data_IF_542672125019
#
_entry.id   IF_542672125019
#
_cell.length_a   1.000
_cell.length_b   1.000
_cell.length_c   1.000
_cell.angle_alpha   90.00
_cell.angle_beta   90.00
_cell.angle_gamma   90.00
#
_symmetry.space_group_name_H-M   'P 1'
#
loop_
_entity.id
_entity.type
_entity.pdbx_description
1 polymer ?
#
# COMPACT_ATOMS: atom_id res chain seq x y z
N UNK A 1 -36.78 -18.63 13.92
CA UNK A 1 -38.00 -18.21 14.44
C UNK A 1 -38.02 -16.92 14.44
N UNK A 2 -37.70 -15.70 13.52
CA UNK A 2 -37.93 -14.53 13.34
C UNK A 2 -38.99 -13.95 14.33
N UNK A 3 -38.45 -13.35 15.91
CA UNK A 3 -39.44 -12.59 16.16
C UNK A 3 -39.78 -11.35 15.39
N UNK A 4 -41.05 -11.26 15.28
CA UNK A 4 -42.51 -10.21 14.50
C UNK A 4 -43.15 -9.72 15.34
N UNK A 5 -43.87 -8.51 15.18
CA UNK A 5 -44.67 -8.06 16.08
C UNK A 5 -46.07 -8.55 16.61
N UNK A 6 -46.07 -9.56 14.82
CA UNK A 6 -47.48 -10.06 14.74
C UNK A 6 -47.67 -11.54 15.54
N UNK A 7 -46.17 -12.05 15.75
CA UNK A 7 -46.12 -13.82 16.24
C UNK A 7 -46.00 -13.04 17.99
N UNK A 8 -45.60 -12.04 18.34
CA UNK A 8 -45.48 -11.67 20.12
C UNK A 8 -46.60 -11.26 20.44
N UNK A 9 -47.56 -10.69 19.64
CA UNK A 9 -49.23 -10.09 19.55
C UNK A 9 -49.92 -11.61 19.71
N UNK A 10 -49.73 -12.20 19.09
CA UNK A 10 -50.36 -13.66 19.60
C UNK A 10 -50.11 -14.72 20.38
N UNK A 11 -49.02 -14.34 21.01
CA UNK A 11 -48.58 -14.72 22.30
C UNK A 11 -48.58 -14.38 23.82
N UNK A 12 -48.71 -13.30 23.64
CA UNK A 12 -49.42 -12.30 24.61
C UNK A 12 -51.01 -11.91 24.66
N UNK A 13 -51.74 -12.41 23.70
CA UNK A 13 -52.98 -12.36 23.45
C UNK A 13 -53.77 -13.19 24.75
N UNK A 14 -53.13 -14.01 24.66
CA UNK A 14 -54.07 -15.29 26.42
C UNK A 14 -53.53 -14.55 27.47
N UNK A 15 -52.98 -13.64 27.56
CA UNK A 15 -52.89 -12.94 28.85
C UNK A 15 -53.02 -11.37 29.07
N UNK A 16 -53.08 -10.90 28.11
CA UNK A 16 -52.82 -9.24 28.20
C UNK A 16 -54.04 -8.59 27.19
N UNK A 17 -54.84 -7.51 27.45
CA UNK A 17 -55.78 -7.28 26.46
C UNK A 17 -55.45 -6.70 25.07
N UNK A 18 -56.11 -6.68 24.59
CA UNK A 18 -55.52 -6.80 23.04
C UNK A 18 -54.30 -5.64 22.46
N UNK A 19 -54.86 -4.28 23.44
CA UNK A 19 -54.37 -2.84 22.47
C UNK A 19 -52.42 -3.11 23.66
N UNK A 20 -53.10 -3.88 25.17
CA UNK A 20 -51.77 -3.97 26.27
C UNK A 20 -50.82 -4.80 25.21
N UNK A 21 -51.71 -6.48 24.78
CA UNK A 21 -50.42 -7.13 23.90
C UNK A 21 -49.86 -6.58 22.50
N UNK A 22 -50.34 -5.83 21.72
CA UNK A 22 -49.87 -4.66 20.85
C UNK A 22 -48.53 -4.04 21.17
N UNK A 23 -48.98 -3.10 22.12
CA UNK A 23 -47.66 -2.64 22.72
C UNK A 23 -46.59 -3.18 23.12
N UNK A 24 -47.21 -4.40 24.02
CA UNK A 24 -45.83 -4.83 24.63
C UNK A 24 -45.17 -5.34 23.49
N UNK A 25 -45.62 -5.75 22.45
CA UNK A 25 -45.21 -6.69 21.43
C UNK A 25 -44.14 -5.70 20.73
N UNK A 26 -44.41 -4.73 20.59
CA UNK A 26 -44.09 -3.23 19.27
C UNK A 26 -43.17 -2.74 20.46
N UNK A 27 -43.26 -2.84 21.47
CA UNK A 27 -41.89 -2.63 22.30
C UNK A 27 -40.71 -3.69 22.46
N UNK A 28 -41.37 -4.50 22.31
CA UNK A 28 -40.02 -5.78 22.68
C UNK A 28 -39.47 -5.93 21.08
N UNK A 29 -40.32 -5.83 19.69
CA UNK A 29 -39.53 -6.04 18.73
C UNK A 29 -39.02 -4.73 18.82
N UNK A 30 -39.06 -3.90 18.90
CA UNK A 30 -38.24 -2.32 18.96
C UNK A 30 -36.71 -2.72 19.57
N UNK A 31 -37.04 -2.95 20.91
CA UNK A 31 -35.45 -3.39 21.94
C UNK A 31 -35.02 -4.54 21.41
N UNK A 32 -35.32 -5.72 20.30
CA UNK A 32 -35.21 -6.68 19.73
C UNK A 32 -34.40 -6.48 18.79
N UNK A 33 -35.25 -5.51 18.12
CA UNK A 33 -34.01 -4.45 16.42
C UNK A 33 -33.18 -3.91 17.01
N UNK A 34 -33.22 -2.99 18.47
CA UNK A 34 -32.17 -2.45 18.44
C UNK A 34 -31.11 -2.88 19.22
N UNK A 35 -31.19 -4.26 19.24
CA UNK A 35 -29.60 -5.39 19.83
C UNK A 35 -28.94 -5.38 18.82
N UNK A 36 -27.40 -5.28 19.09
CA UNK A 36 -26.53 -5.81 18.43
C UNK A 36 -26.48 -7.17 18.01
N UNK A 37 -26.74 -7.88 17.02
CA UNK A 37 -26.81 -10.02 16.94
C UNK A 37 -25.79 -9.89 16.35
N UNK A 38 -25.91 -11.35 16.43
CA UNK A 38 -24.60 -12.34 15.83
C UNK A 38 -24.11 -12.12 14.89
N UNK A 39 -25.45 -12.02 13.68
CA UNK A 39 -25.09 -11.92 12.61
C UNK A 39 -24.21 -10.22 12.09
N UNK A 40 -24.47 -9.15 12.57
CA UNK A 40 -23.74 -8.50 12.53
C UNK A 40 -22.33 -8.58 13.13
N UNK A 41 -21.75 -9.01 14.19
CA UNK A 41 -20.28 -9.28 14.21
C UNK A 41 -20.02 -10.85 13.57
N UNK A 42 -20.63 -11.09 12.92
CA UNK A 42 -20.27 -12.48 11.66
C UNK A 42 -20.18 -11.74 10.49
N UNK A 43 -20.95 -10.19 9.94
CA UNK A 43 -20.57 -9.73 8.81
C UNK A 43 -19.80 -8.45 9.16
N UNK A 44 -19.13 -8.00 10.29
CA UNK A 44 -17.92 -7.61 10.58
C UNK A 44 -16.79 -8.49 10.23
N UNK A 45 -16.80 -9.43 10.88
CA UNK A 45 -15.57 -10.70 10.45
C UNK A 45 -15.07 -10.74 9.56
N UNK A 46 -16.37 -11.22 8.80
CA UNK A 46 -16.19 -11.10 7.21
C UNK A 46 -15.62 -10.18 6.24
N UNK A 47 -15.66 -8.87 6.62
CA UNK A 47 -15.37 -8.14 6.17
C UNK A 47 -14.06 -7.64 6.58
N UNK A 48 -13.82 -7.60 8.15
CA UNK A 48 -11.92 -7.68 8.48
C UNK A 48 -11.06 -8.95 7.88
N UNK A 49 -11.50 -9.81 7.32
CA UNK A 49 -11.15 -11.36 6.80
C UNK A 49 -11.22 -10.53 6.06
N UNK A 50 -11.63 -10.32 4.46
CA UNK A 50 -12.02 -9.50 3.24
C UNK A 50 -10.99 -8.68 3.10
N UNK A 51 -10.45 -7.31 4.29
CA UNK A 51 -9.93 -6.93 4.00
C UNK A 51 -8.03 -7.27 4.12
N UNK A 52 -7.49 -8.30 5.29
CA UNK A 52 -6.67 -8.39 5.38
C UNK A 52 -6.46 -9.53 4.22
N UNK A 53 -6.87 -10.29 3.14
CA UNK A 53 -6.83 -11.11 2.35
C UNK A 53 -6.51 -9.89 1.04
N UNK A 54 -7.29 -8.84 1.36
CA UNK A 54 -6.90 -7.62 0.19
C UNK A 54 -5.36 -6.75 0.33
N UNK A 55 -5.41 -6.51 1.65
CA UNK A 55 -4.26 -6.21 1.91
C UNK A 55 -3.00 -7.37 1.56
N UNK A 56 -3.00 -8.38 1.73
CA UNK A 56 -1.75 -9.27 1.61
C UNK A 56 -1.71 -9.30 -0.29
N UNK A 57 -2.97 -9.87 -0.41
CA UNK A 57 -2.83 -9.13 -2.48
C UNK A 57 -2.27 -8.30 -2.76
N UNK A 58 -2.34 -6.75 -2.12
CA UNK A 58 -2.01 -5.47 -2.42
C UNK A 58 -0.35 -5.32 -2.37
N UNK A 59 0.24 -5.68 -0.78
CA UNK A 59 1.82 -6.14 -0.42
C UNK A 59 2.39 -7.26 -1.88
N UNK A 60 1.89 -8.03 -1.94
CA UNK A 60 2.73 -9.08 -2.97
C UNK A 60 2.56 -8.37 -4.28
N UNK A 61 1.53 -7.96 -4.75
CA UNK A 61 1.72 -7.14 -5.85
C UNK A 61 2.36 -5.85 -6.24
N UNK A 62 2.91 -5.06 -5.12
CA UNK A 62 3.81 -3.99 -4.76
C UNK A 62 5.01 -4.41 -4.92
N UNK A 63 5.25 -5.45 -4.22
CA UNK A 63 6.72 -6.41 -4.63
C UNK A 63 6.95 -6.79 -6.02
N UNK A 64 5.96 -7.80 -6.87
CA UNK A 64 6.15 -7.79 -8.47
C UNK A 64 6.62 -6.90 -8.82
N UNK A 65 5.55 -5.47 -8.82
CA UNK A 65 6.10 -4.51 -9.29
C UNK A 65 6.82 -3.55 -9.38
N UNK A 66 7.92 -3.52 -7.93
CA UNK A 66 9.01 -3.28 -7.47
C UNK A 66 9.90 -3.72 -8.62
N UNK A 67 9.83 -5.45 -8.48
CA UNK A 67 10.96 -6.58 -9.23
C UNK A 67 11.11 -6.13 -10.96
N UNK A 68 9.43 -5.91 -11.14
CA UNK A 68 9.49 -5.47 -12.68
C UNK A 68 10.25 -4.38 -12.92
N UNK A 69 9.58 -3.35 -12.42
CA UNK A 69 10.51 -1.81 -12.68
C UNK A 69 12.15 -1.93 -12.53
N UNK A 70 12.70 -2.92 -11.43
CA UNK A 70 14.16 -3.17 -11.09
C UNK A 70 14.80 -3.95 -12.41
N UNK A 71 14.13 -4.91 -13.27
CA UNK A 71 14.39 -5.22 -14.24
C UNK A 71 13.97 -4.38 -15.26
N UNK A 72 13.06 -4.19 -15.39
CA UNK A 72 13.12 -2.96 -16.84
C UNK A 72 14.13 -1.67 -16.76
N UNK A 73 14.49 -1.05 -15.73
CA UNK A 73 15.62 0.10 -15.17
C UNK A 73 17.20 -0.67 -15.63
N UNK A 74 17.14 -2.12 -15.52
CA UNK A 74 18.20 -2.99 -15.84
C UNK A 74 18.22 -3.58 -17.95
N UNK A 75 17.52 -3.68 -18.10
CA UNK A 75 17.47 -3.65 -20.06
C UNK A 75 17.30 -2.56 -20.41
N UNK A 76 16.84 -1.71 -19.72
CA UNK A 76 17.29 0.04 -20.53
C UNK A 76 18.54 0.19 -20.43
N UNK A 77 19.52 -0.21 -19.42
CA UNK A 77 21.25 -0.03 -19.14
C UNK A 77 21.55 -1.05 -19.82
N UNK A 78 21.57 -2.16 -19.90
CA UNK A 78 21.93 -3.31 -21.19
C UNK A 78 21.54 -2.42 -22.86
N UNK A 79 20.16 -2.06 -22.76
CA UNK A 79 19.72 -1.30 -24.32
C UNK A 79 21.18 -0.39 -24.61
N UNK A 80 21.16 0.49 -23.33
CA UNK A 80 22.04 1.90 -23.89
C UNK A 80 23.59 0.73 -23.81
N UNK A 81 23.83 0.41 -23.15
CA UNK A 81 25.51 -0.50 -23.70
C UNK A 81 25.56 -0.63 -24.80
N UNK A 82 24.54 -1.75 -25.23
CA UNK A 82 24.46 -1.92 -26.72
C UNK A 82 24.59 -1.14 -28.13
N UNK A 83 23.61 -0.09 -27.61
CA UNK A 83 23.67 0.85 -28.36
C UNK A 83 25.11 1.68 -28.90
N UNK A 84 25.60 1.60 -27.59
CA UNK A 84 26.94 2.64 -27.77
C UNK A 84 27.78 1.24 -28.50
N UNK A 85 28.19 0.18 -28.01
CA UNK A 85 28.81 -0.64 -28.58
C UNK A 85 28.49 -0.87 -30.18
N UNK A 86 27.22 -0.22 -31.09
CA UNK A 86 27.16 -0.36 -31.92
C UNK A 86 27.62 1.05 -32.76
N UNK A 87 27.28 2.03 -31.96
CA UNK A 87 27.86 3.28 -32.46
C UNK A 87 29.62 3.24 -32.99
N UNK A 88 30.19 2.41 -31.75
CA UNK A 88 31.58 2.38 -31.75
C UNK A 88 32.01 1.38 -33.20
N UNK A 89 31.47 0.32 -33.19
CA UNK A 89 31.24 -0.91 -34.44
C UNK A 89 31.16 0.26 -35.52
N UNK A 90 30.13 1.01 -35.96
CA UNK A 90 30.21 1.58 -37.44
C UNK A 90 31.04 2.65 -37.44
N UNK A 91 31.55 3.38 -36.41
CA UNK A 91 33.00 3.90 -36.47
C UNK A 91 34.10 3.28 -36.98
N UNK A 92 34.22 2.01 -36.09
CA UNK A 92 35.54 1.43 -37.27
C UNK A 92 34.77 0.64 -38.28
N UNK A 93 33.61 0.35 -38.66
CA UNK A 93 33.80 0.54 -40.28
C UNK A 93 33.60 1.19 -41.01
N UNK A 94 33.60 2.28 -40.81
CA UNK A 94 33.90 3.70 -41.30
C UNK A 94 35.35 3.98 -41.55
N UNK A 95 36.02 3.77 -41.19
CA UNK A 95 37.81 3.74 -40.84
C UNK A 95 38.39 2.76 -41.59
N UNK A 96 37.39 1.54 -41.54
CA UNK A 96 38.01 0.24 -42.38
C UNK A 96 37.94 0.83 -43.40
N UNK A 97 36.50 1.37 -44.05
CA UNK A 97 36.60 1.50 -45.81
C UNK A 97 36.93 2.71 -45.83
N UNK A 98 37.82 3.61 -45.28
CA UNK A 98 38.51 4.36 -45.43
C UNK A 98 39.84 4.05 -46.09
N UNK A 99 40.54 2.99 -45.43
CA UNK A 99 41.40 2.27 -45.00
C UNK A 99 41.67 1.48 -46.22
N UNK A 100 40.41 0.85 -46.74
CA UNK A 100 39.88 0.24 -47.92
C UNK A 100 40.27 0.69 -49.26
N UNK A 101 39.51 2.31 -49.62
CA UNK A 101 39.65 2.92 -50.58
C UNK A 101 41.19 3.69 -50.55
N UNK A 102 41.96 4.22 -49.53
CA UNK A 102 43.38 3.91 -49.87
C UNK A 102 44.37 3.00 -50.13
N UNK A 103 43.91 1.79 -50.17
CA UNK A 103 44.98 0.98 -50.40
C UNK A 103 44.11 0.56 -51.48
N UNK A 104 43.27 0.60 -52.26
CA UNK A 104 42.71 0.72 -53.62
C UNK A 104 43.43 1.78 -54.58
N UNK A 105 43.61 2.79 -53.77
CA UNK A 105 44.74 3.98 -54.96
C UNK A 105 46.14 3.31 -54.73
N UNK A 106 46.90 2.94 -53.78
CA UNK A 106 48.32 2.44 -54.00
C UNK A 106 47.81 1.20 -54.75
N UNK A 107 47.08 0.67 -54.74
CA UNK A 107 47.08 -0.60 -56.15
C UNK A 107 47.10 0.35 -57.08
N UNK A 108 46.19 0.84 -57.71
CA UNK A 108 46.55 1.53 -59.11
C UNK A 108 47.61 2.18 -59.35
N UNK A 109 48.72 2.40 -58.51
CA UNK A 109 49.76 3.23 -58.46
C UNK A 109 50.88 2.28 -58.46
N UNK A 110 50.90 1.28 -57.70
CA UNK A 110 51.96 0.16 -58.71
C UNK A 110 51.25 -0.32 -59.96
N UNK A 111 49.94 -0.39 -59.96
CA UNK A 111 49.66 -1.14 -61.52
C UNK A 111 50.21 -0.23 -62.81
N UNK A 112 50.24 1.03 -62.34
CA UNK A 112 50.98 2.55 -63.74
C UNK A 112 52.39 2.27 -63.23
N UNK A 113 52.64 2.01 -62.29
CA UNK A 113 54.65 1.72 -62.29
C UNK A 113 55.03 0.79 -62.81
N UNK A 114 54.25 -0.91 -62.83
CA UNK A 114 54.34 -2.10 -63.55
C UNK A 114 54.31 -2.07 -65.09
N UNK A 115 53.42 -0.88 -65.45
CA UNK A 115 53.15 -0.62 -66.83
C UNK A 115 54.24 0.00 -67.71
N UNK A 116 54.81 0.98 -67.10
CA UNK A 116 55.95 1.63 -67.20
C UNK A 116 57.45 0.85 -67.31
N UNK A 117 57.75 -0.03 -66.44
CA UNK A 117 58.73 -0.73 -66.25
C UNK A 117 58.42 -1.54 -67.60
N UNK A 118 57.53 -2.36 -67.61
CA UNK A 118 56.64 -3.18 -68.91
C UNK A 118 57.25 -2.34 -70.53
N UNK A 119 57.04 -1.17 -70.74
CA UNK A 119 57.38 -0.40 -71.61
C UNK A 119 58.68 -0.20 -71.37
N UNK A 120 59.59 0.01 -70.56
CA UNK A 120 60.68 0.56 -70.86
C UNK A 120 61.76 -0.98 -71.21
N UNK A 121 61.36 -2.49 -70.60
CA UNK A 121 61.68 -3.72 -70.84
C UNK A 121 61.84 -3.66 -72.41
N UNK A 122 60.05 -3.48 -72.86
CA UNK A 122 60.11 -3.98 -74.08
C UNK A 122 61.07 -2.82 -75.73
N UNK A 123 61.23 -1.28 -74.99
CA UNK A 123 62.14 -0.83 -75.56
C UNK A 123 63.68 -1.28 -75.44
N UNK A 124 63.89 -1.67 -74.31
CA UNK A 124 65.14 -2.67 -74.33
C UNK A 124 65.89 -3.38 -75.35
N UNK A 125 64.50 -4.26 -75.38
CA UNK A 125 64.41 -5.50 -76.48
C UNK A 125 64.52 -5.12 -77.54
N UNK A 126 63.77 -4.06 -78.06
CA UNK A 126 63.85 -3.37 -79.38
C UNK A 126 65.36 -2.85 -79.41
N UNK A 127 65.82 -2.12 -78.81
CA UNK A 127 66.85 -1.48 -78.74
C UNK A 127 68.05 -2.69 -78.98
N UNK A 128 68.30 -3.79 -78.70
CA UNK A 128 69.10 -4.77 -78.85
C UNK A 128 68.73 -5.59 -80.09
N UNK A 129 67.60 -5.91 -80.67
CA UNK A 129 67.50 -6.18 -82.24
C UNK A 129 67.89 -5.45 -83.15
N UNK A 130 67.99 -3.95 -82.77
CA UNK A 130 68.30 -2.95 -83.36
C UNK A 130 69.75 -2.55 -83.94
N UNK A 131 70.63 -3.03 -82.57
CA UNK A 131 71.88 -3.45 -82.04
C UNK A 131 72.40 -4.56 -82.80
N UNK A 132 71.68 -5.45 -82.63
CA UNK A 132 72.40 -6.63 -83.22
C UNK A 132 72.18 -6.66 -84.76
N UNK A 133 71.92 -5.76 -85.76
CA UNK A 133 72.19 -5.31 -86.96
C UNK A 133 73.60 -4.67 -86.71
N UNK A 134 73.89 -4.13 -85.64
CA UNK A 134 75.54 -3.17 -85.50
C UNK A 134 76.47 -4.00 -85.01
N UNK A 135 76.43 -5.49 -84.31
CA UNK A 135 76.98 -6.12 -83.51
C UNK A 135 78.28 -6.90 -84.42
N UNK A 136 78.53 -6.65 -85.54
CA UNK A 136 79.74 -7.02 -85.84
C UNK A 136 80.57 -6.27 -85.09
N UNK A 137 80.96 -4.88 -84.71
CA UNK A 137 81.90 -4.26 -84.23
C UNK A 137 81.97 -4.27 -82.67
N UNK A 138 81.50 -3.88 -82.26
CA UNK A 138 81.60 -3.74 -80.28
C UNK A 138 81.36 -4.82 -79.51
N UNK A 139 81.70 -4.83 -78.69
CA UNK A 139 82.14 -5.91 -77.47
C UNK A 139 82.08 -5.87 -76.44
N UNK A 140 82.34 -4.57 -75.85
CA UNK A 140 82.27 -3.45 -74.81
C UNK A 140 81.05 -3.07 -73.96
N UNK A 141 80.15 -2.49 -75.00
CA UNK A 141 78.73 -2.02 -74.86
C UNK A 141 77.55 -3.10 -74.53
N UNK A 142 77.73 -4.28 -74.94
CA UNK A 142 77.25 -5.80 -74.74
C UNK A 142 77.14 -5.63 -72.96
N UNK A 143 78.30 -5.53 -72.46
CA UNK A 143 78.08 -5.69 -71.05
C UNK A 143 77.49 -4.98 -70.19
N UNK A 144 77.55 -3.78 -70.48
CA UNK A 144 76.84 -2.58 -70.09
C UNK A 144 75.10 -3.01 -70.13
N UNK A 145 74.72 -3.43 -71.07
CA UNK A 145 73.29 -3.46 -71.69
C UNK A 145 72.75 -4.78 -71.14
N UNK A 146 73.81 -5.58 -71.01
CA UNK A 146 73.22 -7.04 -70.16
C UNK A 146 73.00 -6.62 -69.02
N UNK A 147 73.86 -5.80 -68.50
CA UNK A 147 73.76 -5.35 -66.76
C UNK A 147 72.08 -4.49 -66.93
N UNK A 148 71.66 -4.16 -67.83
CA UNK A 148 70.62 -3.07 -67.81
C UNK A 148 69.47 -4.01 -67.92
N UNK A 149 69.54 -5.02 -68.46
CA UNK A 149 68.20 -6.06 -69.08
C UNK A 149 68.33 -7.05 -67.53
N UNK A 150 69.22 -7.01 -67.01
CA UNK A 150 69.40 -8.21 -65.50
C UNK A 150 68.28 -7.00 -64.88
N UNK A 151 69.00 -6.06 -64.42
CA UNK A 151 68.12 -4.79 -63.50
C UNK A 151 66.85 -5.00 -64.14
N UNK A 152 66.96 -4.31 -65.17
CA UNK A 152 64.82 -3.56 -65.25
C UNK A 152 64.21 -5.39 -65.19
N UNK A 153 64.64 -6.85 -65.37
CA UNK A 153 64.07 -7.74 -64.89
C UNK A 153 64.13 -7.88 -64.01
N UNK A 154 64.44 -7.39 -62.83
CA UNK A 154 64.88 -7.12 -61.31
C UNK A 154 63.61 -6.29 -60.85
N UNK A 155 63.37 -5.57 -61.28
CA UNK A 155 62.72 -4.28 -60.82
C UNK A 155 61.40 -4.80 -61.74
N UNK A 156 60.96 -5.35 -62.74
CA UNK A 156 59.78 -5.79 -62.79
C UNK A 156 59.32 -7.49 -61.87
N UNK A 157 60.15 -7.94 -61.71
CA UNK A 157 59.88 -9.30 -60.85
C UNK A 157 59.64 -8.52 -59.29
N UNK A 158 59.97 -7.70 -58.95
CA UNK A 158 59.88 -6.88 -57.92
C UNK A 158 58.39 -6.32 -57.55
N UNK A 159 58.46 -5.30 -58.60
CA UNK A 159 57.00 -4.68 -59.03
C UNK A 159 55.74 -5.90 -59.03
N UNK A 160 55.75 -6.96 -59.83
CA UNK A 160 54.83 -8.13 -59.74
C UNK A 160 54.52 -8.76 -58.31
N UNK A 161 55.89 -8.71 -57.48
CA UNK A 161 55.74 -9.46 -56.20
C UNK A 161 54.92 -8.60 -55.40
N UNK A 162 55.15 -6.86 -55.08
CA UNK A 162 54.55 -6.51 -54.66
C UNK A 162 53.29 -6.01 -54.84
N UNK A 163 52.69 -6.08 -55.98
CA UNK A 163 51.43 -5.74 -56.71
C UNK A 163 50.63 -7.08 -56.02
N UNK A 164 51.04 -8.59 -55.92
CA UNK A 164 50.43 -9.76 -55.75
C UNK A 164 50.24 -9.69 -54.18
N UNK A 165 51.10 -9.23 -53.62
CA UNK A 165 50.88 -9.22 -51.68
C UNK A 165 50.31 -7.73 -51.56
N UNK A 166 49.78 -6.70 -52.33
CA UNK A 166 48.62 -5.98 -52.02
C UNK A 166 47.35 -6.48 -52.51
N UNK A 167 47.10 -6.91 -53.95
CA UNK A 167 45.95 -7.62 -54.56
C UNK A 167 45.86 -8.90 -53.13
N UNK A 168 46.75 -9.41 -52.44
CA UNK A 168 45.77 -11.08 -51.30
C UNK A 168 45.73 -9.72 -50.41
N UNK A 169 46.43 -8.65 -49.56
CA UNK A 169 45.86 -7.40 -48.27
C UNK A 169 44.07 -6.89 -48.99
N UNK A 170 43.97 -6.83 -50.32
CA UNK A 170 42.42 -6.20 -50.24
C UNK A 170 41.41 -7.01 -50.34
N UNK A 171 41.73 -8.35 -50.80
CA UNK A 171 40.76 -9.20 -50.34
C UNK A 171 40.83 -9.93 -49.12
N UNK A 172 41.39 -9.72 -48.18
CA UNK A 172 41.52 -9.96 -47.01
C UNK A 172 40.92 -8.95 -45.95
N UNK A 173 41.06 -7.37 -46.82
CA UNK A 173 40.29 -6.55 -46.20
C UNK A 173 38.64 -6.41 -46.40
N UNK A 174 38.42 -6.85 -47.90
CA UNK A 174 36.88 -7.12 -48.36
C UNK A 174 36.39 -7.81 -47.38
N UNK A 175 37.13 -8.88 -47.12
CA UNK A 175 36.36 -10.05 -46.45
C UNK A 175 36.10 -9.84 -44.96
N UNK A 176 36.90 -9.05 -44.20
CA UNK A 176 36.65 -8.66 -42.74
C UNK A 176 35.61 -7.45 -42.68
N UNK A 177 35.68 -6.30 -44.00
CA UNK A 177 34.44 -5.86 -43.65
C UNK A 177 32.87 -6.43 -44.50
N UNK A 178 33.52 -7.81 -45.06
CA UNK A 178 31.77 -8.12 -45.15
C UNK A 178 31.18 -8.64 -43.84
N UNK A 179 32.29 -9.61 -42.86
CA UNK A 179 31.90 -9.81 -41.82
C UNK A 179 31.43 -9.01 -40.75
N UNK A 180 32.37 -7.75 -40.49
CA UNK A 180 31.89 -6.50 -39.71
C UNK A 180 30.38 -6.17 -40.15
N UNK A 181 30.08 -5.65 -41.53
CA UNK A 181 28.66 -5.69 -41.66
C UNK A 181 27.66 -6.73 -41.18
N UNK A 182 27.80 -8.45 -41.54
CA UNK A 182 26.73 -8.84 -41.12
C UNK A 182 26.84 -9.13 -39.79
N UNK A 183 27.93 -8.88 -38.77
CA UNK A 183 27.97 -8.69 -37.83
C UNK A 183 27.01 -7.56 -37.15
N UNK A 184 27.19 -6.20 -37.30
CA UNK A 184 26.54 -5.00 -37.37
C UNK A 184 24.55 -5.17 -37.59
N UNK A 185 24.38 -6.37 -38.74
CA UNK A 185 23.03 -6.90 -38.86
C UNK A 185 22.70 -7.27 -38.33
N UNK A 186 23.42 -7.83 -37.29
CA UNK A 186 22.61 -9.00 -36.78
C UNK A 186 22.71 -8.46 -35.15
N UNK A 187 23.67 -7.12 -34.62
CA UNK A 187 23.48 -6.38 -33.47
C UNK A 187 22.15 -5.95 -33.83
N UNK A 188 21.35 -5.21 -35.21
CA UNK A 188 20.78 -4.40 -35.00
C UNK A 188 19.22 -5.27 -35.07
N UNK A 189 19.35 -6.33 -35.69
CA UNK A 189 18.49 -6.97 -35.46
C UNK A 189 18.33 -7.51 -33.69
N UNK A 190 19.03 -7.53 -33.52
CA UNK A 190 18.92 -7.88 -31.93
C UNK A 190 18.49 -6.79 -30.70
N UNK A 191 18.66 -5.44 -31.19
CA UNK A 191 18.42 -4.39 -30.58
C UNK A 191 16.87 -4.31 -30.78
N UNK A 192 16.90 -4.25 -32.27
CA UNK A 192 14.97 -4.19 -32.51
C UNK A 192 14.17 -5.52 -31.45
N UNK A 193 14.58 -6.40 -31.56
CA UNK A 193 14.22 -7.15 -30.44
C UNK A 193 14.17 -7.00 -29.08
N UNK A 194 14.53 -6.61 -28.72
CA UNK A 194 15.24 -6.03 -26.89
C UNK A 194 14.28 -5.24 -27.16
N UNK A 195 13.67 -3.72 -27.97
CA UNK A 195 13.04 -2.91 -28.02
C UNK A 195 12.28 -3.04 -27.75
N UNK A 196 11.42 -4.10 -28.75
CA UNK A 196 10.04 -4.75 -28.69
C UNK A 196 9.89 -5.58 -27.59
N UNK A 197 10.61 -6.49 -27.20
CA UNK A 197 10.41 -6.64 -25.44
C UNK A 197 10.34 -5.73 -24.54
N UNK A 198 11.24 -4.50 -24.07
CA UNK A 198 10.87 -3.50 -23.69
C UNK A 198 9.51 -2.39 -23.45
N UNK A 199 9.46 -2.53 -24.80
CA UNK A 199 7.36 -2.35 -25.13
C UNK A 199 6.50 -2.88 -24.61
N UNK A 200 6.79 -4.70 -24.92
CA UNK A 200 5.63 -5.33 -24.02
C UNK A 200 6.07 -5.22 -22.41
N UNK A 201 7.03 -5.45 -21.92
CA UNK A 201 7.02 -5.08 -20.39
C UNK A 201 6.35 -3.82 -20.24
N UNK A 202 6.44 -2.63 -20.85
CA UNK A 202 6.15 -1.82 -20.07
C UNK A 202 4.13 -1.65 -20.50
N UNK A 203 3.97 -2.28 -21.37
CA UNK A 203 2.41 -2.61 -21.70
C UNK A 203 1.94 -3.35 -20.33
N UNK A 204 2.48 -4.71 -20.15
CA UNK A 204 2.55 -5.44 -18.78
C UNK A 204 2.73 -5.29 -17.19
N UNK A 205 3.57 -3.29 -16.92
CA UNK A 205 3.44 -2.68 -16.14
C UNK A 205 2.44 -1.73 -16.08
N UNK A 206 1.99 -1.26 -17.16
CA UNK A 206 0.57 -0.41 -16.80
C UNK A 206 -0.42 -1.36 -16.66
N UNK A 207 -1.04 -2.62 -17.25
CA UNK A 207 -1.73 -3.18 -16.85
C UNK A 207 -2.00 -3.68 -15.39
N UNK A 208 -0.89 -4.30 -14.70
CA UNK A 208 -0.42 -4.36 -13.30
C UNK A 208 -0.89 -3.54 -12.46
N UNK A 209 -0.93 -1.80 -12.96
CA UNK A 209 -0.51 -0.22 -12.54
C UNK A 209 -2.19 -0.48 -12.13
N UNK A 210 -2.73 -0.51 -13.52
CA UNK A 210 -4.63 -0.44 -13.56
C UNK A 210 -5.04 -1.57 -12.54
N UNK A 211 -4.99 -2.81 -12.79
CA UNK A 211 -5.33 -3.81 -11.64
C UNK A 211 -5.26 -3.10 -10.41
N UNK A 212 -4.35 -2.68 -9.65
CA UNK A 212 -3.77 -2.40 -8.59
C UNK A 212 -4.94 -1.08 -7.91
N UNK A 213 -5.06 -0.17 -8.77
CA UNK A 213 -6.12 0.99 -8.45
C UNK A 213 -7.51 0.24 -8.67
N UNK A 214 -7.68 -0.59 -9.54
CA UNK A 214 -9.24 -1.27 -8.83
C UNK A 214 -9.39 -2.52 -7.34
N UNK A 215 -8.08 -2.90 -7.18
CA UNK A 215 -8.31 -3.03 -5.88
C UNK A 215 -8.02 -2.60 -4.83
N UNK A 216 -7.57 -1.19 -5.22
CA UNK A 216 -7.36 0.01 -4.15
C UNK A 216 -8.77 0.33 -4.07
N UNK A 217 -9.56 0.63 -5.15
CA UNK A 217 -11.10 1.31 -5.01
C UNK A 217 -11.48 0.07 -4.39
N UNK A 218 -11.65 -1.54 -4.51
CA UNK A 218 -12.66 -2.12 -3.89
C UNK A 218 -12.13 -2.80 -2.20
N UNK A 219 -10.71 -2.09 -2.01
CA UNK A 219 -10.31 -1.69 -0.37
C UNK A 219 -11.27 -0.62 0.46
N UNK A 220 -10.93 0.34 -0.48
CA UNK A 220 -11.76 1.90 0.26
C UNK A 220 -13.38 1.77 0.21
N UNK A 221 -14.37 0.86 -0.83
CA UNK A 221 -15.54 0.18 -0.62
C UNK A 221 -15.85 -0.54 0.74
N UNK A 222 -14.55 -1.38 0.76
CA UNK A 222 -14.75 -2.07 1.86
C UNK A 222 -14.60 -1.64 3.15
N UNK A 223 -13.20 -0.44 3.23
CA UNK A 223 -13.46 0.32 4.34
C UNK A 223 -14.82 1.26 4.83
N UNK A 224 -15.35 1.64 3.70
CA UNK A 224 -16.76 2.33 3.70
C UNK A 224 -17.87 1.67 4.71
N UNK A 225 -17.89 0.52 3.63
CA UNK A 225 -18.19 -0.28 5.09
C UNK A 225 -18.27 -0.96 5.87
N UNK A 226 -17.06 -0.97 6.21
CA UNK A 226 -16.57 -1.21 7.50
C UNK A 226 -16.84 -0.16 9.21
N UNK A 227 -16.85 1.31 8.32
CA UNK A 227 -17.00 2.24 8.64
C UNK A 227 -18.67 2.50 9.30
N UNK A 228 -19.45 1.99 8.45
CA UNK A 228 -20.71 2.13 8.42
C UNK A 228 -21.27 0.79 9.48
N UNK A 229 -20.61 -0.10 9.61
CA UNK A 229 -21.26 -0.73 10.28
C UNK A 229 -20.40 -0.80 11.98
N UNK A 230 -19.35 -0.16 12.16
CA UNK A 230 -19.21 0.06 13.03
C UNK A 230 -19.73 1.56 13.41
N UNK A 231 -20.10 2.50 12.92
CA UNK A 231 -20.96 3.79 13.51
C UNK A 231 -22.24 3.01 14.02
N UNK A 232 -22.96 2.16 13.27
CA UNK A 232 -24.34 1.47 13.92
C UNK A 232 -23.92 0.33 14.88
N UNK A 233 -22.73 -0.22 15.16
CA UNK A 233 -22.27 -0.93 16.07
C UNK A 233 -22.02 -0.06 17.16
N UNK A 234 -21.94 0.81 16.92
CA UNK A 234 -21.62 2.08 17.89
C UNK A 234 -22.62 3.28 18.70
N UNK A 235 -23.62 3.35 17.97
CA UNK A 235 -25.39 3.71 18.35
C UNK A 235 -25.98 2.77 18.98
N UNK A 236 -25.94 1.28 18.44
CA UNK A 236 -26.56 0.29 18.88
C UNK A 236 -26.01 -0.02 20.61
N UNK A 237 -24.56 0.34 20.76
CA UNK A 237 -24.09 -0.19 22.03
C UNK A 237 -24.44 1.25 22.91
N UNK A 238 -24.50 2.08 22.40
CA UNK A 238 -25.22 3.46 23.40
C UNK A 238 -26.58 3.73 23.70
N UNK A 239 -27.55 2.65 22.65
CA UNK A 239 -28.72 2.29 23.02
C UNK A 239 -29.00 2.08 24.06
N UNK A 240 -28.21 0.19 24.03
CA UNK A 240 -28.27 -0.75 24.72
C UNK A 240 -27.72 -0.11 26.38
N UNK A 241 -26.49 0.53 26.08
CA UNK A 241 -25.84 1.12 27.40
C UNK A 241 -27.25 2.24 28.40
N UNK A 242 -28.11 2.67 27.48
CA UNK A 242 -28.75 3.68 28.23
C UNK A 242 -30.05 2.78 28.65
N UNK A 243 -30.36 1.81 27.85
CA UNK A 243 -30.98 0.79 28.49
C UNK A 243 -31.25 -0.18 29.70
N UNK A 244 -30.11 -0.81 29.62
CA UNK A 244 -29.13 -1.70 30.60
C UNK A 244 -29.12 -0.21 32.40
N UNK A 245 -28.63 0.82 31.72
CA UNK A 245 -28.70 1.97 32.90
C UNK A 245 -29.90 2.18 33.26
N UNK A 246 -31.16 2.30 32.70
CA UNK A 246 -32.59 2.84 33.29
C UNK A 246 -32.91 1.63 33.95
N UNK A 247 -32.70 0.10 33.28
CA UNK A 247 -32.89 -1.12 34.27
C UNK A 247 -32.73 -1.10 35.54
N UNK A 248 -31.30 -0.83 35.95
CA UNK A 248 -30.41 -0.72 37.13
C UNK A 248 -31.26 0.35 37.53
N UNK A 249 -31.48 1.51 37.24
CA UNK A 249 -32.53 2.49 37.77
C UNK A 249 -33.98 2.07 38.45
N UNK A 250 -34.52 1.54 37.32
CA UNK A 250 -35.58 0.89 37.94
C UNK A 250 -36.08 -0.46 39.23
N UNK A 251 -34.93 -0.79 39.33
CA UNK A 251 -34.30 -1.68 40.03
C UNK A 251 -34.18 -0.92 41.59
N UNK A 252 -33.67 0.00 41.24
CA UNK A 252 -32.93 0.94 42.81
C UNK A 252 -34.33 1.49 43.46
N UNK A 253 -35.32 1.75 41.88
CA UNK A 253 -36.49 2.25 43.14
C UNK A 253 -37.71 1.44 43.76
N UNK A 254 -37.39 0.27 43.11
CA UNK A 254 -38.32 -0.86 44.25
C UNK A 254 -37.62 -1.58 44.91
N UNK A 255 -36.27 -1.43 45.23
CA UNK A 255 -35.53 -2.45 46.31
C UNK A 255 -34.96 -1.78 47.31
N UNK A 256 -34.16 -0.10 46.94
CA UNK A 256 -33.74 0.05 47.60
C UNK A 256 -34.52 1.01 49.05
N UNK A 257 -36.20 1.38 48.95
CA UNK A 257 -36.88 1.40 50.34
C UNK A 257 -36.43 -0.06 51.78
N UNK A 258 -36.81 -0.80 51.27
CA UNK A 258 -36.35 -2.20 51.95
C UNK A 258 -34.71 -1.91 52.40
N UNK A 259 -33.87 -1.87 51.59
CA UNK A 259 -32.75 -1.75 52.13
C UNK A 259 -32.06 -0.38 52.67
N UNK A 260 -32.13 0.38 52.23
CA UNK A 260 -32.01 1.76 53.15
C UNK A 260 -32.77 1.68 55.07
N UNK A 261 -33.69 1.16 54.73
CA UNK A 261 -34.41 0.69 56.43
C UNK A 261 -33.94 0.02 56.58
N UNK A 262 -33.47 -1.13 56.18
CA UNK A 262 -32.79 -2.45 56.85
C UNK A 262 -31.33 -2.11 57.38
N UNK A 263 -30.26 -1.40 56.54
CA UNK A 263 -28.97 -0.78 56.88
C UNK A 263 -28.92 0.41 57.35
N UNK A 264 -29.54 0.69 57.36
CA UNK A 264 -29.41 2.40 57.64
C UNK A 264 -30.49 2.88 58.11
N UNK A 265 -31.36 2.41 58.42
CA UNK A 265 -32.39 3.03 59.23
C UNK A 265 -33.35 3.85 58.83
N UNK A 266 -33.17 4.51 57.18
CA UNK A 266 -33.97 5.63 56.42
C UNK A 266 -34.84 4.78 56.30
N UNK A 267 -36.06 5.32 56.71
CA UNK A 267 -36.98 4.77 56.08
C UNK A 267 -37.88 6.49 54.92
N UNK A 268 -38.17 5.84 53.80
CA UNK A 268 -39.03 7.02 52.86
C UNK A 268 -39.88 7.05 52.96
N UNK A 269 -40.37 7.88 53.22
CA UNK A 269 -42.21 8.33 53.41
C UNK A 269 -42.82 8.82 52.12
N UNK A 270 -42.21 8.57 50.63
CA UNK A 270 -43.04 8.57 49.41
C UNK A 270 -41.79 8.02 48.48
N UNK A 271 -42.49 6.97 47.31
CA UNK A 271 -41.64 6.74 46.54
C UNK A 271 -40.64 7.44 46.05
N UNK A 272 -39.39 6.69 46.10
CA UNK A 272 -38.37 7.79 45.26
C UNK A 272 -38.61 7.78 43.87
N UNK A 273 -38.34 8.88 43.07
CA UNK A 273 -38.55 9.79 41.99
C UNK A 273 -37.50 10.17 41.20
N UNK A 274 -37.38 9.96 39.81
CA UNK A 274 -36.65 11.15 38.86
C UNK A 274 -37.27 12.68 39.22
N UNK A 275 -36.58 13.47 39.44
CA UNK A 275 -37.30 14.99 39.13
C UNK A 275 -35.64 16.14 39.25
N UNK A 276 -36.13 17.10 38.74
CA UNK A 276 -35.13 18.22 38.47
C UNK A 276 -35.84 18.94 39.45
N UNK A 277 -34.45 19.69 40.63
CA UNK A 277 -34.51 20.59 41.13
C UNK A 277 -33.03 21.44 40.97
N UNK A 278 -33.40 22.88 40.70
CA UNK A 278 -32.80 23.80 39.89
C UNK A 278 -32.74 23.34 38.29
N UNK A 279 -31.52 23.45 38.58
CA UNK A 279 -31.11 23.50 36.59
C UNK A 279 -30.59 21.85 36.53
N UNK A 280 -30.67 20.96 37.96
CA UNK A 280 -29.84 19.62 38.07
C UNK A 280 -31.03 18.38 37.61
N UNK A 281 -30.56 17.40 37.26
CA UNK A 281 -31.85 16.64 37.11
C UNK A 281 -31.11 15.57 37.96
N UNK A 282 -32.00 14.65 38.83
CA UNK A 282 -31.51 14.05 40.22
C UNK A 282 -32.34 12.28 40.02
N UNK A 283 -31.24 11.42 40.00
CA UNK A 283 -31.56 10.19 39.35
C UNK A 283 -32.70 9.60 40.41
N UNK A 284 -32.45 9.31 41.74
CA UNK A 284 -33.16 9.38 42.95
C UNK A 284 -33.78 10.00 43.76
N UNK A 285 -34.42 10.41 43.84
CA UNK A 285 -34.80 11.75 44.88
C UNK A 285 -36.31 11.17 45.76
N UNK A 286 -35.93 11.43 47.15
CA UNK A 286 -37.23 10.73 47.91
C UNK A 286 -37.33 11.99 49.56
N UNK A 287 -38.12 12.08 50.10
CA UNK A 287 -38.46 12.99 51.80
C UNK A 287 -38.50 11.55 52.35
N UNK A 288 -37.63 11.25 53.42
CA UNK A 288 -37.55 10.11 54.48
C UNK A 288 -37.27 10.96 55.75
N UNK A 289 -37.00 9.77 56.47
CA UNK A 289 -36.68 10.18 57.93
C UNK A 289 -35.17 9.11 58.28
N UNK A 290 -34.56 8.85 59.19
CA UNK A 290 -32.99 8.06 60.04
C UNK A 290 -33.46 8.53 61.16
N UNK A 291 -33.72 7.44 61.89
CA UNK A 291 -33.90 7.55 63.26
C UNK A 291 -34.57 8.67 63.90
N UNK A 292 -35.93 8.86 62.91
CA UNK A 292 -36.80 9.96 62.89
C UNK A 292 -36.54 11.53 62.81
N UNK A 293 -35.72 11.84 61.96
CA UNK A 293 -35.05 12.73 61.66
C UNK A 293 -35.66 13.28 60.49
N UNK A 294 -35.83 14.05 59.88
CA UNK A 294 -36.33 14.33 58.46
C UNK A 294 -35.05 14.48 57.72
N UNK A 295 -35.21 13.89 56.45
CA UNK A 295 -34.03 14.13 55.59
C UNK A 295 -34.42 13.78 54.22
N UNK A 296 -33.76 14.31 53.15
CA UNK A 296 -33.51 14.41 51.71
C UNK A 296 -32.98 13.57 50.80
N UNK A 297 -33.22 12.57 50.49
CA UNK A 297 -32.81 11.83 49.89
C UNK A 297 -32.25 12.32 48.43
N UNK A 298 -31.02 12.85 47.90
CA UNK A 298 -30.00 12.15 46.47
C UNK A 298 -29.60 11.15 46.53
N UNK A 299 -29.67 11.04 44.98
CA UNK A 299 -28.61 10.03 44.81
C UNK A 299 -28.83 9.70 43.08
N UNK A 300 -27.91 8.98 42.71
CA UNK A 300 -27.03 8.95 40.90
C UNK A 300 -27.03 7.78 41.44
N UNK A 301 -27.21 6.79 39.74
CA UNK A 301 -27.26 5.59 39.50
C UNK A 301 -26.27 5.61 38.67
N UNK A 302 -25.53 4.31 38.60
CA UNK A 302 -24.40 4.18 38.02
C UNK A 302 -23.58 2.97 37.54
N UNK A 303 -24.37 2.17 36.36
CA UNK A 303 -23.66 0.67 35.85
C UNK A 303 -22.27 0.28 36.53
N UNK A 304 -21.54 1.24 35.63
CA UNK A 304 -19.69 0.78 35.88
C UNK A 304 -19.02 2.15 36.65
N UNK A 305 -18.27 2.57 37.38
CA UNK A 305 -17.89 3.43 38.50
C UNK A 305 -16.33 3.20 37.53
N UNK A 306 -15.76 2.08 37.04
CA UNK A 306 -14.54 2.02 36.83
C UNK A 306 -13.77 2.25 35.34
N UNK A 307 -14.53 3.13 34.52
CA UNK A 307 -13.73 3.28 33.24
C UNK A 307 -12.95 4.64 33.14
N UNK A 308 -11.81 4.87 33.02
CA UNK A 308 -10.96 5.87 33.08
C UNK A 308 -11.66 6.76 31.74
N UNK A 309 -12.20 8.20 32.06
CA UNK A 309 -12.39 9.01 30.87
C UNK A 309 -11.51 9.75 31.49
N UNK A 310 -10.59 10.59 30.31
CA UNK A 310 -9.87 11.70 30.46
C UNK A 310 -8.47 12.05 31.71
N UNK A 311 -8.20 10.91 32.10
CA UNK A 311 -7.07 11.16 33.21
C UNK A 311 -7.72 10.72 34.62
N UNK A 312 -8.47 11.29 34.61
CA UNK A 312 -9.33 11.06 36.10
C UNK A 312 -10.47 9.75 36.20
N UNK A 313 -10.38 9.65 37.82
CA UNK A 313 -10.86 8.36 38.46
C UNK A 313 -12.12 8.96 38.40
N UNK A 314 -13.14 7.35 37.24
CA UNK A 314 -14.62 8.27 37.29
C UNK A 314 -15.39 7.93 38.59
N UNK A 315 -15.14 7.05 39.17
CA UNK A 315 -15.73 7.38 40.53
C UNK A 315 -15.59 8.26 41.51
N UNK A 316 -14.69 9.39 41.54
CA UNK A 316 -14.17 10.31 41.54
C UNK A 316 -15.38 11.44 40.88
N UNK A 317 -15.43 11.53 39.92
CA UNK A 317 -16.13 12.37 38.99
C UNK A 317 -18.02 12.11 39.52
N UNK A 318 -18.50 10.94 39.69
CA UNK A 318 -19.87 10.96 40.23
C UNK A 318 -19.87 11.13 41.59
N UNK A 319 -19.03 10.81 42.70
CA UNK A 319 -18.77 11.70 43.69
C UNK A 319 -19.07 13.58 43.96
N UNK A 320 -18.24 13.84 43.28
CA UNK A 320 -18.23 15.14 43.01
C UNK A 320 -19.72 15.26 42.32
N UNK A 321 -20.23 14.82 41.24
CA UNK A 321 -21.42 15.35 40.70
C UNK A 321 -22.29 15.19 41.46
N UNK A 322 -22.59 14.18 42.85
CA UNK A 322 -23.35 13.94 43.61
C UNK A 322 -23.83 14.70 44.91
N UNK A 323 -22.25 15.24 45.02
CA UNK A 323 -22.13 16.48 45.69
C UNK A 323 -22.61 18.05 45.46
N UNK A 324 -22.34 18.30 44.25
CA UNK A 324 -22.99 18.85 43.70
C UNK A 324 -24.72 19.21 43.64
N UNK A 325 -24.69 17.96 43.67
CA UNK A 325 -26.42 18.01 42.84
C UNK A 325 -26.91 17.83 44.65
N UNK A 326 -26.49 17.49 45.97
CA UNK A 326 -26.80 17.77 47.30
C UNK A 326 -26.71 19.09 47.31
N UNK A 327 -25.61 19.82 47.02
CA UNK A 327 -25.40 21.49 47.53
C UNK A 327 -26.66 22.45 46.82
N UNK A 328 -26.83 22.10 45.40
CA UNK A 328 -28.35 22.69 45.57
C UNK A 328 -29.90 22.13 45.40
N UNK A 329 -29.61 20.35 46.20
CA UNK A 329 -30.98 20.21 46.99
C UNK A 329 -31.22 20.67 48.06
N UNK A 330 -30.00 21.29 49.11
CA UNK A 330 -30.25 21.42 50.25
C UNK A 330 -31.06 22.90 50.32
N UNK A 331 -30.64 24.09 49.82
CA UNK A 331 -31.63 25.13 50.44
C UNK A 331 -33.05 25.14 49.48
N UNK A 332 -33.51 23.84 49.07
CA UNK A 332 -34.59 24.08 48.88
C UNK A 332 -35.71 22.77 50.28
N UNK A 333 -34.56 22.02 50.81
CA UNK A 333 -34.97 21.56 51.69
C UNK A 333 -34.21 21.93 53.10
N UNK A 334 -34.60 23.48 53.37
CA UNK A 334 -33.21 23.94 54.79
C UNK A 334 -33.68 23.30 55.89
N UNK A 335 -35.03 22.39 56.54
CA UNK A 335 -35.15 22.08 57.93
C UNK A 335 -34.50 19.95 57.49
N UNK A 336 -34.08 19.44 56.57
CA UNK A 336 -34.24 18.45 56.09
C UNK A 336 -32.48 18.05 55.86
N UNK A 337 -31.88 16.79 56.72
CA UNK A 337 -30.80 16.32 56.43
C UNK A 337 -29.99 15.93 54.60
N UNK A 338 -29.62 15.87 54.46
CA UNK A 338 -29.35 15.55 52.93
C UNK A 338 -28.48 14.51 53.27
N UNK A 339 -28.62 13.26 52.69
CA UNK A 339 -28.47 12.15 52.19
C UNK A 339 -28.27 11.20 51.15
N UNK A 340 -26.55 11.53 50.74
CA UNK A 340 -26.42 11.22 49.81
C UNK A 340 -26.13 9.87 49.03
N UNK A 341 -26.81 9.24 47.79
CA UNK A 341 -26.67 8.14 47.73
C UNK A 341 -26.07 8.18 46.23
N UNK A 342 -24.92 6.62 46.02
CA UNK A 342 -24.94 6.03 44.69
C UNK A 342 -24.66 4.39 44.75
N UNK A 343 -26.02 4.44 43.82
CA UNK A 343 -26.09 2.89 43.57
C UNK A 343 -25.71 2.56 42.34
N UNK A 344 -24.82 1.88 42.26
CA UNK A 344 -23.71 0.63 41.10
C UNK A 344 -24.14 -1.06 41.20
N UNK A 345 -23.67 -1.70 40.02
CA UNK A 345 -23.58 -2.26 39.90
C UNK A 345 -22.20 -2.73 41.22
N UNK A 346 -21.27 -2.41 40.81
CA UNK A 346 -20.09 -2.83 41.89
C UNK A 346 -19.42 -1.69 42.14
N UNK A 347 -18.86 -1.32 43.08
CA UNK A 347 -17.47 -0.18 43.80
C UNK A 347 -16.28 -1.10 44.53
N UNK A 348 -15.48 -0.81 44.03
CA UNK A 348 -14.05 -1.03 44.25
C UNK A 348 -13.62 -0.64 46.06
N UNK A 349 -12.84 -1.87 46.81
CA UNK A 349 -12.55 -0.74 47.97
C UNK A 349 -12.16 0.85 48.15
N UNK A 350 -11.61 1.01 47.15
CA UNK A 350 -11.05 2.33 47.10
C UNK A 350 -11.87 3.40 47.02
N UNK A 351 -12.70 3.04 46.13
CA UNK A 351 -14.07 3.94 46.00
C UNK A 351 -15.25 3.71 47.11
N UNK A 352 -15.05 3.01 47.68
CA UNK A 352 -15.99 2.40 49.43
C UNK A 352 -15.34 3.30 49.89
N UNK A 353 -14.25 3.54 50.81
CA UNK A 353 -13.04 4.28 51.50
C UNK A 353 -13.14 6.04 50.79
N UNK A 354 -13.65 6.15 49.38
CA UNK A 354 -13.40 7.49 49.42
C UNK A 354 -14.68 8.17 49.53
N UNK A 355 -16.07 7.29 49.40
CA UNK A 355 -17.64 7.89 49.52
C UNK A 355 -17.84 7.75 50.65
N UNK A 356 -17.05 7.00 51.71
CA UNK A 356 -17.22 7.10 53.25
C UNK A 356 -16.86 7.98 53.69
N UNK A 357 -15.72 8.54 53.55
CA UNK A 357 -15.24 9.99 54.05
C UNK A 357 -15.77 11.33 53.75
N UNK A 358 -16.75 10.97 52.40
CA UNK A 358 -17.19 11.82 51.66
C UNK A 358 -18.82 12.47 52.58
N UNK A 359 -19.18 10.96 53.48
CA UNK A 359 -20.74 10.55 53.84
C UNK A 359 -21.60 10.07 53.11
N UNK A 360 -21.01 9.67 52.06
CA UNK A 360 -21.93 8.50 50.84
C UNK A 360 -21.94 7.56 50.80
N UNK A 361 -23.51 6.98 50.88
CA UNK A 361 -24.06 5.33 50.81
C UNK A 361 -23.37 5.31 49.57
N UNK A 362 -23.02 3.71 49.62
CA UNK A 362 -22.86 2.96 48.51
C UNK A 362 -24.19 1.82 48.32
N UNK A 363 -24.43 1.88 47.32
CA UNK A 363 -25.74 0.81 47.39
C UNK A 363 -25.40 -0.41 46.28
N UNK A 364 -25.01 -1.58 46.55
CA UNK A 364 -24.47 -2.35 45.03
C UNK A 364 -25.45 -3.11 45.06
N UNK A 365 -26.00 -3.40 43.61
CA UNK A 365 -27.30 -3.59 43.43
C UNK A 365 -27.38 -5.32 43.27
N UNK A 366 -26.17 -5.62 43.96
CA UNK A 366 -26.53 -7.25 44.83
C UNK A 366 -26.48 -7.59 45.78
N UNK A 367 -26.28 -5.94 47.05
CA UNK A 367 -26.18 -5.96 48.17
C UNK A 367 -27.53 -6.23 49.14
N UNK A 368 -29.06 -6.04 47.90
CA UNK A 368 -30.46 -5.48 48.41
C UNK A 368 -30.96 -6.71 48.07
#
# INVERSE_FOLDING_TARGET
MTMNVESLTRRFAPVFAPEQATVLAVAIDDAYNDLVKADDFNELKEIMRGLAKAQVRTEKRVEELAHSQQGLVKSQQELAQSQQGLAQSQQELAQSQQGLVKSQQELAQSHQELAQSQQELAQSQQGLVKSQQELAQSHQELAQSQQGLVKSQQELAHSHQELAQSQQGLVQSQQELAQSQQGLTHSHQELAQSQQGLVQSQQGLVQSQQELVLVQQHTNDRLDKLIDVVSNLAQEMGGLSRSVSYSLENEAYRLLPAFLEAEYGIVLGKRAVRTVIGDEEIDLFALGQRDGVPIVLVGETKLQLDRRRGGRDAAVQVLEQLARKAEIVQPHYPEREVVRLLVTHFARPAVHAEAQKQGVIIAQSFEW
#
